data_IF_452577306302
#
_entry.id   IF_452577306302
#
_cell.length_a   1.000
_cell.length_b   1.000
_cell.length_c   1.000
_cell.angle_alpha   90.00
_cell.angle_beta   90.00
_cell.angle_gamma   90.00
#
_symmetry.space_group_name_H-M   'P 1'
#
loop_
_entity.id
_entity.type
_entity.pdbx_description
1 polymer ?
#
# COMPACT_ATOMS: atom_id res chain seq x y z
N UNK A 1 24.82 -1.87 -3.51
CA UNK A 1 25.63 -2.25 -5.16
C UNK A 1 23.94 -2.78 -5.54
N UNK A 2 23.28 -2.15 -6.70
CA UNK A 2 22.29 -3.03 -7.22
C UNK A 2 22.81 -4.21 -7.94
N UNK A 3 21.86 -5.07 -7.71
CA UNK A 3 22.23 -6.13 -8.15
C UNK A 3 20.58 -6.39 -9.50
N UNK A 4 21.39 -6.24 -10.63
CA UNK A 4 20.57 -6.33 -11.84
C UNK A 4 19.72 -7.28 -12.10
N UNK A 5 18.44 -7.27 -12.48
CA UNK A 5 16.93 -7.60 -12.31
C UNK A 5 17.24 -9.00 -13.20
N UNK A 6 17.94 -8.91 -14.13
CA UNK A 6 17.99 -10.45 -14.57
C UNK A 6 19.02 -10.96 -14.31
N UNK A 7 19.51 -11.45 -13.05
CA UNK A 7 20.30 -12.23 -11.95
C UNK A 7 19.31 -12.63 -11.38
N UNK A 8 17.96 -12.28 -11.29
CA UNK A 8 16.84 -12.90 -10.22
C UNK A 8 16.41 -14.40 -10.81
N UNK A 9 16.30 -14.96 -10.42
CA UNK A 9 15.52 -16.45 -11.02
C UNK A 9 14.45 -16.58 -10.81
N UNK A 10 13.84 -16.45 -12.50
CA UNK A 10 12.19 -16.44 -12.08
C UNK A 10 12.05 -17.70 -12.98
N UNK A 11 12.71 -19.26 -13.11
CA UNK A 11 12.28 -20.59 -13.47
C UNK A 11 11.05 -20.87 -12.44
N UNK A 12 10.06 -21.20 -12.94
CA UNK A 12 8.96 -21.89 -12.04
C UNK A 12 9.52 -22.94 -10.80
N UNK A 13 9.15 -22.55 -9.27
CA UNK A 13 9.24 -23.65 -8.64
C UNK A 13 8.61 -25.06 -8.77
N UNK A 14 9.23 -26.06 -8.97
CA UNK A 14 8.70 -27.08 -9.14
C UNK A 14 9.39 -28.03 -7.65
N UNK A 15 8.88 -27.44 -6.41
CA UNK A 15 8.57 -28.59 -5.27
C UNK A 15 7.72 -28.86 -4.65
N UNK A 16 7.87 -29.66 -3.59
CA UNK A 16 6.35 -29.81 -2.66
C UNK A 16 7.05 -28.15 -1.96
N UNK A 17 5.93 -28.55 -0.61
CA UNK A 17 5.71 -27.39 -0.03
C UNK A 17 6.94 -27.45 0.92
N UNK A 18 7.27 -28.15 1.77
CA UNK A 18 8.75 -28.62 2.76
C UNK A 18 9.75 -28.12 1.58
N UNK A 19 9.96 -28.13 0.02
CA UNK A 19 11.15 -27.82 -0.55
C UNK A 19 11.06 -26.46 -0.59
N UNK A 20 10.19 -25.68 0.28
CA UNK A 20 10.57 -24.00 -0.15
C UNK A 20 10.89 -23.60 1.43
N UNK A 21 10.91 -24.61 2.00
CA UNK A 21 11.47 -23.59 3.94
C UNK A 21 12.97 -23.92 3.73
N UNK A 22 13.71 -23.40 4.34
CA UNK A 22 13.11 -22.35 5.38
C UNK A 22 12.51 -21.11 4.86
N UNK A 23 11.48 -20.40 5.07
CA UNK A 23 10.72 -19.26 4.44
C UNK A 23 11.16 -18.20 5.41
N UNK A 24 11.30 -17.08 5.31
CA UNK A 24 12.09 -15.70 5.52
C UNK A 24 11.43 -14.57 5.03
N UNK A 25 10.77 -13.67 6.14
CA UNK A 25 10.08 -12.28 6.39
C UNK A 25 10.85 -11.51 6.62
N UNK A 26 11.87 -10.57 5.60
CA UNK A 26 12.62 -9.58 5.76
C UNK A 26 11.79 -8.16 5.44
N UNK A 27 12.31 -7.60 6.64
CA UNK A 27 11.50 -5.91 6.77
C UNK A 27 12.13 -5.44 5.36
N UNK A 28 11.83 -4.41 4.59
CA UNK A 28 12.33 -3.71 3.83
C UNK A 28 12.65 -2.07 4.66
N UNK A 29 13.52 -1.94 4.95
CA UNK A 29 14.25 -0.90 5.77
C UNK A 29 15.88 -0.10 4.91
N UNK A 30 15.92 -0.80 4.14
CA UNK A 30 17.10 -0.31 3.45
C UNK A 30 17.19 0.41 1.89
N UNK A 31 18.32 0.84 1.55
CA UNK A 31 17.99 1.49 0.00
C UNK A 31 17.98 -0.08 -1.45
N UNK A 32 18.85 -1.35 -0.65
CA UNK A 32 18.94 -2.21 -1.76
C UNK A 32 17.64 -2.99 -1.42
N UNK A 33 17.39 -3.48 -0.30
CA UNK A 33 15.80 -4.01 -0.32
C UNK A 33 14.90 -3.32 -0.84
N UNK A 34 14.67 -1.63 -0.70
CA UNK A 34 14.25 -0.88 -1.27
C UNK A 34 13.62 -1.13 -2.59
N UNK A 35 15.48 -0.94 -3.02
CA UNK A 35 14.91 -1.00 -4.53
C UNK A 35 14.52 -2.63 -5.36
N UNK A 36 14.54 -3.71 -4.63
CA UNK A 36 14.79 -5.24 -4.95
C UNK A 36 13.25 -5.15 -5.20
N UNK A 37 12.44 -4.88 -4.13
CA UNK A 37 10.99 -4.53 -3.85
C UNK A 37 10.45 -3.29 -5.11
N UNK A 38 11.03 -2.51 -5.10
CA UNK A 38 10.40 -1.39 -6.23
C UNK A 38 10.40 -2.27 -7.45
N UNK A 39 11.40 -3.16 -7.97
CA UNK A 39 11.66 -3.61 -9.06
C UNK A 39 11.23 -5.14 -9.70
N UNK A 40 10.38 -5.76 -7.89
CA UNK A 40 9.65 -7.28 -8.38
C UNK A 40 8.13 -6.14 -8.36
N UNK A 41 7.72 -5.27 -7.45
CA UNK A 41 6.64 -5.14 -7.62
C UNK A 41 6.13 -4.17 -9.22
N UNK A 42 7.03 -3.41 -9.80
CA UNK A 42 7.35 -3.27 -11.46
C UNK A 42 6.59 -4.31 -12.01
N UNK A 43 7.50 -4.73 -12.44
CA UNK A 43 6.99 -6.19 -12.86
C UNK A 43 6.29 -7.48 -12.70
N UNK A 44 6.04 -7.62 -12.07
CA UNK A 44 4.67 -8.79 -11.54
C UNK A 44 3.38 -7.95 -11.22
N UNK A 45 3.77 -6.65 -11.06
CA UNK A 45 1.88 -6.22 -10.48
C UNK A 45 1.52 -6.11 -11.72
N UNK A 46 0.30 -6.64 -11.25
CA UNK A 46 -0.56 -6.42 -12.85
C UNK A 46 -0.89 -4.85 -13.08
N UNK A 47 -1.06 -4.21 -11.98
CA UNK A 47 -1.73 -2.40 -12.12
C UNK A 47 -0.13 -1.78 -12.09
N UNK A 48 1.27 -2.42 -12.04
CA UNK A 48 2.43 -1.38 -12.34
C UNK A 48 2.56 -0.68 -11.13
N UNK A 49 4.01 -0.36 -10.69
CA UNK A 49 4.04 0.04 -9.87
C UNK A 49 3.97 1.77 -9.33
N UNK A 50 3.01 1.25 -8.16
CA UNK A 50 2.84 2.91 -7.98
C UNK A 50 2.68 3.45 -6.37
N UNK A 51 3.44 4.38 -6.55
CA UNK A 51 4.26 4.95 -5.07
C UNK A 51 3.29 5.01 -3.99
N UNK A 52 3.41 3.90 -3.06
CA UNK A 52 2.69 4.02 -1.75
C UNK A 52 3.01 4.98 -1.37
N UNK A 53 1.67 6.01 -0.90
CA UNK A 53 1.36 7.09 -0.29
C UNK A 53 1.47 7.27 1.37
N UNK A 54 2.10 7.80 2.43
CA UNK A 54 1.77 7.96 3.34
C UNK A 54 2.82 6.51 4.65
N UNK A 55 2.84 6.32 5.64
CA UNK A 55 3.23 5.51 6.36
C UNK A 55 2.96 3.66 5.40
N UNK A 56 4.11 3.05 5.07
CA UNK A 56 4.39 2.18 4.48
C UNK A 56 5.03 0.70 4.68
N UNK A 57 5.01 -0.02 5.07
CA UNK A 57 4.95 -1.58 5.80
C UNK A 57 5.92 -2.27 4.19
N UNK A 58 7.44 -2.76 4.21
CA UNK A 58 7.22 -3.52 3.19
C UNK A 58 8.00 -5.14 3.60
N UNK A 59 7.96 -6.26 2.76
CA UNK A 59 8.71 -7.41 3.23
C UNK A 59 8.75 -7.99 1.84
N UNK A 60 10.37 -8.39 1.76
CA UNK A 60 10.47 -9.70 0.75
C UNK A 60 10.27 -10.65 1.62
N UNK A 61 9.85 -11.61 1.04
CA UNK A 61 9.61 -13.33 1.34
C UNK A 61 10.66 -13.83 0.57
N UNK A 62 11.79 -14.66 1.38
CA UNK A 62 12.55 -15.51 1.00
C UNK A 62 12.48 -17.00 1.32
N UNK A 63 12.98 -17.94 -0.01
CA UNK A 63 13.29 -19.59 0.48
C UNK A 63 14.61 -19.22 0.18
N UNK A 64 15.38 -19.55 1.04
CA UNK A 64 17.22 -19.38 1.26
C UNK A 64 17.40 -17.88 1.08
N UNK A 65 18.34 -18.00 -0.35
CA UNK A 65 18.54 -16.33 -1.23
C UNK A 65 18.00 -16.03 -2.53
N UNK A 66 16.63 -17.34 -2.66
CA UNK A 66 15.78 -16.81 -3.56
C UNK A 66 14.46 -16.08 -3.14
N UNK A 67 14.28 -14.73 -3.91
CA UNK A 67 13.06 -14.17 -3.56
C UNK A 67 11.75 -14.62 -4.36
N UNK A 68 10.89 -14.72 -3.15
CA UNK A 68 9.46 -15.42 -3.62
C UNK A 68 8.27 -14.67 -3.22
N UNK A 69 8.01 -13.48 -2.94
CA UNK A 69 7.22 -12.54 -2.87
C UNK A 69 7.56 -10.98 -2.08
N UNK A 70 6.98 -10.26 -2.74
CA UNK A 70 7.14 -8.65 -1.91
C UNK A 70 5.59 -8.73 -1.63
N UNK A 71 5.35 -8.35 -0.58
CA UNK A 71 4.54 -7.83 0.29
C UNK A 71 3.97 -6.25 0.66
N UNK A 72 3.33 -5.47 0.70
CA UNK A 72 3.04 -4.23 1.59
C UNK A 72 1.84 -3.67 1.71
N UNK A 73 1.68 -3.28 3.23
CA UNK A 73 0.66 -2.21 3.70
C UNK A 73 0.97 -1.03 3.37
N UNK A 74 -0.29 -0.31 2.91
CA UNK A 74 -0.12 1.09 3.37
C UNK A 74 -1.31 1.72 4.16
N UNK A 75 -1.38 2.76 4.85
CA UNK A 75 -2.47 3.61 5.76
C UNK A 75 -2.21 4.89 5.10
N UNK A 76 -3.15 4.81 3.86
CA UNK A 76 -3.60 5.98 3.31
C UNK A 76 -4.77 6.75 3.71
N UNK A 77 -4.19 8.15 4.84
CA UNK A 77 -5.30 8.76 5.31
C UNK A 77 -6.24 9.08 4.51
N UNK A 78 -7.45 8.83 4.22
CA UNK A 78 -8.96 9.58 3.15
C UNK A 78 -9.41 10.44 4.46
N UNK A 79 -9.00 11.89 4.33
CA UNK A 79 -9.89 12.68 5.29
C UNK A 79 -10.64 13.78 3.70
N UNK A 80 -11.96 12.89 4.27
CA UNK A 80 -13.25 13.62 3.62
C UNK A 80 -13.77 15.12 4.22
N UNK A 81 -13.06 16.19 3.64
CA UNK A 81 -14.34 17.27 4.11
C UNK A 81 -15.32 17.42 4.13
N UNK A 82 -16.08 17.27 4.86
CA UNK A 82 -17.64 17.20 4.85
C UNK A 82 -17.74 18.86 4.91
N UNK A 83 -18.13 19.12 3.72
CA UNK A 83 -19.01 20.71 3.64
C UNK A 83 -20.22 20.63 4.20
N UNK A 84 -20.36 20.89 5.12
CA UNK A 84 -21.16 21.07 6.41
C UNK A 84 -21.95 22.66 5.24
N UNK A 85 -23.31 22.81 4.07
CA UNK A 85 -23.45 23.79 4.25
C UNK A 85 -24.36 24.07 5.08
N UNK A 86 -23.87 25.53 5.50
CA UNK A 86 -24.77 26.50 6.39
C UNK A 86 -25.99 26.66 5.82
N UNK A 87 -26.96 26.48 5.72
CA UNK A 87 -28.67 27.28 5.32
C UNK A 87 -29.33 26.80 6.42
N UNK A 88 -29.47 26.79 7.48
CA UNK A 88 -30.93 27.32 8.12
C UNK A 88 -31.19 28.39 8.45
N UNK A 89 -32.23 28.89 6.88
CA UNK A 89 -32.94 30.15 7.22
C UNK A 89 -33.66 30.04 8.54
N UNK A 90 -33.34 30.79 9.55
CA UNK A 90 -34.02 31.02 10.49
C UNK A 90 -35.33 32.28 9.74
N UNK A 91 -35.97 31.72 9.70
CA UNK A 91 -37.39 32.78 9.45
C UNK A 91 -37.60 33.19 10.32
N UNK A 92 -37.96 34.61 11.06
CA UNK A 92 -38.44 35.56 11.76
C UNK A 92 -39.89 35.47 11.76
N UNK A 93 -40.53 34.66 12.67
CA UNK A 93 -41.93 35.12 12.89
C UNK A 93 -41.74 36.62 13.67
N UNK A 94 -42.28 37.29 13.37
CA UNK A 94 -43.14 38.53 13.60
C UNK A 94 -44.27 38.19 14.41
N UNK A 95 -44.52 37.97 16.03
CA UNK A 95 -46.01 38.31 16.47
C UNK A 95 -45.96 40.09 16.74
N UNK A 96 -46.43 40.19 15.98
CA UNK A 96 -47.45 41.54 16.52
C UNK A 96 -48.43 41.85 15.38
N UNK A 97 -49.40 42.07 16.33
CA UNK A 97 -51.14 42.42 15.86
C UNK A 97 -51.75 41.06 15.82
N UNK A 98 -52.47 41.22 16.67
CA UNK A 98 -54.06 40.74 16.78
C UNK A 98 -54.57 41.66 18.12
N UNK A 99 -54.90 42.88 17.49
CA UNK A 99 -56.33 43.74 18.31
C UNK A 99 -57.40 43.31 17.79
N UNK A 100 -57.47 43.16 19.14
CA UNK A 100 -59.49 43.62 19.30
C UNK A 100 -59.46 43.62 20.88
#
# INVERSE_FOLDING_TARGET
MQVPLNSIERSPIASDLPGLFPISLVLVSDPEREWLWDQLVAQCHYLGYRKLLGHRLKYLVFSGSRPLAALSWSAPARRYSLNVGSNINTSEYNEDEQSA
#
